data_IF_388281700672
#
_entry.id   IF_388281700672
#
_cell.length_a   1.000
_cell.length_b   1.000
_cell.length_c   1.000
_cell.angle_alpha   90.00
_cell.angle_beta   90.00
_cell.angle_gamma   90.00
#
_symmetry.space_group_name_H-M   'P 1'
#
loop_
_entity.id
_entity.type
_entity.pdbx_description
1 polymer ?
#
# COMPACT_ATOMS: atom_id res chain seq x y z
N UNK A 1 9.92 -40.48 -38.87
CA UNK A 1 11.38 -39.36 -37.43
C UNK A 1 10.28 -38.40 -37.33
N UNK A 2 9.87 -37.99 -36.11
CA UNK A 2 8.97 -37.37 -35.48
C UNK A 2 9.59 -35.96 -34.40
N UNK A 3 10.27 -35.31 -34.82
CA UNK A 3 10.90 -34.08 -34.17
C UNK A 3 9.97 -33.35 -33.59
N UNK A 4 9.91 -34.12 -32.01
CA UNK A 4 9.78 -32.92 -30.74
C UNK A 4 10.24 -31.23 -30.69
N UNK A 5 9.34 -30.74 -30.61
CA UNK A 5 9.41 -29.63 -30.71
C UNK A 5 9.40 -28.75 -28.77
N UNK A 6 10.76 -28.27 -28.55
CA UNK A 6 10.61 -27.82 -26.92
C UNK A 6 10.71 -26.91 -26.87
N UNK A 7 9.68 -26.65 -26.71
CA UNK A 7 9.15 -24.97 -26.35
C UNK A 7 9.60 -24.85 -24.88
N UNK A 8 11.05 -24.07 -24.59
CA UNK A 8 11.54 -23.07 -24.10
C UNK A 8 10.78 -22.26 -23.34
N UNK A 9 9.74 -22.37 -22.34
CA UNK A 9 9.38 -21.32 -21.76
C UNK A 9 10.19 -20.67 -21.05
N UNK A 10 10.68 -19.28 -21.26
CA UNK A 10 12.05 -18.74 -20.91
C UNK A 10 11.18 -17.89 -19.68
N UNK A 11 11.24 -17.91 -18.12
CA UNK A 11 11.32 -16.90 -17.15
C UNK A 11 11.63 -15.75 -17.54
N UNK A 12 11.42 -14.98 -18.15
CA UNK A 12 11.15 -13.59 -17.89
C UNK A 12 11.07 -12.71 -16.52
N UNK A 13 12.41 -12.68 -16.00
CA UNK A 13 12.48 -12.48 -14.48
C UNK A 13 11.89 -10.77 -14.84
N UNK A 14 10.93 -10.53 -14.04
CA UNK A 14 10.12 -9.30 -14.43
C UNK A 14 10.94 -8.32 -13.46
N UNK A 15 12.04 -7.49 -14.33
CA UNK A 15 12.83 -6.80 -13.67
C UNK A 15 12.04 -5.27 -13.60
N UNK A 16 11.31 -5.43 -12.13
CA UNK A 16 10.35 -4.17 -12.16
C UNK A 16 11.10 -2.19 -12.45
N UNK A 17 10.33 -2.41 -13.63
CA UNK A 17 11.21 -1.07 -13.92
C UNK A 17 10.21 0.50 -13.57
N UNK A 18 10.37 1.24 -13.08
CA UNK A 18 9.71 2.39 -12.28
C UNK A 18 8.80 2.96 -13.68
N UNK A 19 7.72 2.93 -13.60
CA UNK A 19 6.78 3.72 -14.43
C UNK A 19 6.73 5.37 -15.00
N UNK A 20 6.41 5.77 -15.94
CA UNK A 20 6.92 7.21 -16.00
C UNK A 20 4.97 7.81 -16.36
N UNK A 21 5.30 9.47 -15.86
CA UNK A 21 4.69 10.11 -15.93
C UNK A 21 4.03 9.94 -17.87
N UNK A 22 3.00 9.86 -18.05
CA UNK A 22 2.31 9.74 -19.64
C UNK A 22 2.48 8.40 -19.92
N UNK A 23 2.76 6.99 -18.99
CA UNK A 23 2.47 5.86 -19.41
C UNK A 23 0.80 5.24 -19.55
N UNK A 24 0.71 4.53 -20.39
CA UNK A 24 -0.39 4.09 -20.49
C UNK A 24 -1.19 3.35 -19.51
N UNK A 25 -2.21 3.20 -18.85
CA UNK A 25 -2.52 2.11 -18.03
C UNK A 25 -1.74 0.57 -18.24
N UNK A 26 -1.82 -0.22 -19.61
CA UNK A 26 -1.24 -1.28 -19.92
C UNK A 26 0.58 -1.45 -19.68
N UNK A 27 1.23 -0.04 -20.02
CA UNK A 27 2.52 0.30 -19.86
C UNK A 27 3.03 0.26 -18.32
N UNK A 28 2.11 0.92 -17.80
CA UNK A 28 2.10 0.65 -15.89
C UNK A 28 2.24 -0.91 -15.70
N UNK A 29 1.40 -1.86 -16.15
CA UNK A 29 1.01 -2.70 -15.76
C UNK A 29 2.03 -3.82 -16.42
N UNK A 30 2.64 -3.81 -17.82
CA UNK A 30 4.02 -4.08 -17.79
C UNK A 30 5.13 -4.04 -17.13
N UNK A 31 5.36 -2.54 -17.00
CA UNK A 31 6.52 -2.30 -16.10
C UNK A 31 6.59 -2.72 -14.61
N UNK A 32 5.35 -3.24 -13.91
CA UNK A 32 5.19 -2.85 -12.41
C UNK A 32 4.55 -4.24 -11.83
N UNK A 33 3.49 -4.84 -12.70
CA UNK A 33 2.88 -6.23 -12.68
C UNK A 33 1.70 -5.66 -12.69
N UNK A 34 0.35 -6.35 -12.28
CA UNK A 34 -1.04 -6.51 -11.81
C UNK A 34 -1.05 -5.63 -10.39
N UNK A 35 -1.81 -4.50 -10.57
CA UNK A 35 -2.25 -3.68 -8.88
C UNK A 35 -2.51 -4.76 -8.41
N UNK A 36 -2.54 -4.69 -6.87
CA UNK A 36 -3.01 -5.44 -5.82
C UNK A 36 -4.00 -4.62 -5.83
N UNK A 37 -4.95 -3.70 -5.79
CA UNK A 37 -6.20 -3.33 -6.05
C UNK A 37 -6.31 -1.85 -7.04
N UNK A 38 -7.64 -1.68 -7.23
CA UNK A 38 -7.71 -0.24 -8.26
C UNK A 38 -9.01 0.64 -7.50
N UNK A 39 -8.94 1.94 -7.29
CA UNK A 39 -10.15 2.78 -6.78
C UNK A 39 -10.49 4.02 -7.48
N UNK A 40 -11.47 3.96 -7.86
CA UNK A 40 -12.07 4.82 -8.18
C UNK A 40 -11.53 6.12 -8.04
N UNK A 41 -11.40 7.84 -8.64
CA UNK A 41 -10.36 8.98 -8.33
C UNK A 41 -11.10 9.56 -9.50
N UNK A 42 -12.19 10.36 -9.46
CA UNK A 42 -12.82 10.86 -9.86
C UNK A 42 -13.07 10.64 -11.07
N UNK A 43 -13.27 11.23 -12.23
CA UNK A 43 -13.16 10.00 -13.34
C UNK A 43 -11.75 9.37 -14.22
N UNK A 44 -10.69 9.30 -13.19
CA UNK A 44 -9.67 8.17 -13.28
C UNK A 44 -9.41 7.70 -12.38
N UNK A 45 -8.52 7.08 -12.10
CA UNK A 45 -8.41 5.75 -10.92
C UNK A 45 -6.82 5.52 -10.25
N UNK A 46 -6.81 4.98 -9.01
CA UNK A 46 -5.56 5.03 -8.50
C UNK A 46 -5.32 3.35 -8.62
N UNK A 47 -4.43 3.12 -8.98
CA UNK A 47 -3.82 1.87 -8.94
C UNK A 47 -3.27 1.12 -7.69
N UNK A 48 -2.70 0.49 -6.93
CA UNK A 48 -2.28 -0.02 -5.44
C UNK A 48 -1.24 -0.90 -6.26
N UNK A 49 -0.16 -1.06 -5.85
CA UNK A 49 0.60 -1.87 -5.77
C UNK A 49 1.17 -2.33 -4.22
N UNK A 50 0.79 -2.80 -3.18
CA UNK A 50 1.58 -3.32 -2.27
C UNK A 50 1.95 -4.27 -1.91
N UNK A 51 3.18 -4.21 -1.54
CA UNK A 51 4.81 -5.61 -0.94
C UNK A 51 3.86 -6.34 0.01
N UNK A 52 2.58 -6.75 0.12
CA UNK A 52 2.23 -7.67 1.25
C UNK A 52 2.38 -7.33 2.24
N UNK A 53 1.50 -8.23 3.76
CA UNK A 53 1.32 -8.11 4.58
C UNK A 53 2.66 -7.88 5.73
N UNK A 54 3.44 -8.10 5.39
CA UNK A 54 4.75 -7.88 6.09
C UNK A 54 5.78 -6.85 5.39
N UNK A 55 5.13 -6.40 4.02
CA UNK A 55 5.99 -4.97 3.27
C UNK A 55 5.64 -3.71 4.04
N UNK A 56 6.88 -3.31 3.63
CA UNK A 56 6.43 -1.83 4.53
C UNK A 56 6.55 -0.61 3.75
N UNK A 57 6.61 -1.40 2.47
CA UNK A 57 5.81 -0.20 0.74
C UNK A 57 4.47 -0.66 0.21
N UNK A 58 3.98 1.00 -0.48
CA UNK A 58 2.92 0.43 -1.19
C UNK A 58 2.99 1.49 -2.24
N UNK A 59 2.98 1.40 -3.22
CA UNK A 59 3.18 1.98 -4.43
C UNK A 59 1.81 2.42 -5.09
N UNK A 60 1.63 3.65 -5.41
CA UNK A 60 -0.09 3.73 -6.22
C UNK A 60 0.35 5.07 -7.57
N UNK A 61 -0.14 4.09 -8.24
CA UNK A 61 -0.17 5.15 -9.91
C UNK A 61 -1.63 5.46 -10.05
N UNK A 62 -1.41 7.09 -9.90
CA UNK A 62 -2.64 7.78 -10.65
C UNK A 62 -2.57 7.91 -11.67
N UNK A 63 -3.80 7.23 -12.04
CA UNK A 63 -4.32 7.11 -13.65
C UNK A 63 -5.63 8.49 -13.70
N UNK A 64 -4.81 9.66 -15.04
CA UNK A 64 -5.51 10.71 -15.28
C UNK A 64 -7.12 9.91 -15.95
N UNK A 65 -8.06 11.37 -16.46
CA UNK A 65 -9.27 10.85 -17.07
C UNK A 65 -9.00 10.29 -18.83
N UNK A 66 -7.69 10.37 -19.31
CA UNK A 66 -7.22 10.01 -20.48
C UNK A 66 -6.49 9.00 -20.62
N UNK A 67 -6.59 8.14 -19.23
CA UNK A 67 -5.89 6.66 -19.30
C UNK A 67 -4.40 6.86 -18.74
N UNK A 68 -3.96 7.76 -18.45
CA UNK A 68 -2.63 7.67 -18.31
C UNK A 68 -1.82 8.45 -17.15
N UNK A 69 -0.75 7.51 -16.99
CA UNK A 69 -0.17 7.74 -15.46
C UNK A 69 0.14 9.05 -15.18
N UNK A 70 -0.57 10.19 -14.46
CA UNK A 70 -0.33 11.25 -13.67
C UNK A 70 0.87 11.30 -12.59
N UNK A 71 0.42 10.38 -11.56
CA UNK A 71 2.10 10.23 -10.40
C UNK A 71 1.93 9.10 -10.26
N UNK A 72 3.23 8.68 -9.77
CA UNK A 72 3.47 7.35 -9.12
C UNK A 72 4.79 7.30 -8.01
N UNK A 73 3.98 7.21 -6.97
CA UNK A 73 4.43 7.46 -5.52
C UNK A 73 4.34 6.35 -4.95
N UNK A 74 5.36 6.12 -3.55
CA UNK A 74 5.56 5.53 -2.82
C UNK A 74 4.77 6.37 -1.16
N UNK A 75 3.25 5.53 -1.14
CA UNK A 75 2.48 6.08 -0.40
C UNK A 75 2.59 6.21 1.57
N UNK A 76 3.48 5.07 1.99
CA UNK A 76 3.48 4.24 3.35
C UNK A 76 4.34 5.47 4.32
N UNK A 77 4.43 6.74 4.33
CA UNK A 77 5.45 7.50 4.03
C UNK A 77 3.87 8.65 5.72
N UNK A 78 5.56 9.41 6.63
CA UNK A 78 4.83 10.09 7.42
C UNK A 78 3.96 11.49 6.76
N UNK A 79 4.76 11.74 5.88
CA UNK A 79 3.70 12.54 4.86
C UNK A 79 2.95 12.57 4.44
N UNK A 80 2.29 11.24 4.09
CA UNK A 80 0.86 10.77 3.65
C UNK A 80 0.21 10.75 4.77
N UNK A 81 0.63 9.82 5.85
CA UNK A 81 -0.46 9.94 6.46
C UNK A 81 -0.67 11.68 7.28
N UNK A 82 0.24 12.22 7.43
CA UNK A 82 0.06 13.63 8.00
C UNK A 82 -0.95 14.56 6.95
N UNK A 83 -1.51 13.72 5.44
CA UNK A 83 -2.49 14.22 4.82
C UNK A 83 -4.14 13.36 5.19
N UNK A 84 -3.79 13.05 6.00
CA UNK A 84 -5.49 12.30 6.54
C UNK A 84 -6.15 13.42 7.56
N UNK A 85 -6.96 13.59 7.16
CA UNK A 85 -7.84 14.47 8.25
C UNK A 85 -8.40 13.55 9.59
N UNK A 86 -8.35 13.64 10.54
CA UNK A 86 -9.07 13.33 11.41
C UNK A 86 -10.03 13.61 11.84
N UNK A 87 -11.56 13.15 12.39
CA UNK A 87 -12.58 13.87 12.08
C UNK A 87 -13.51 14.28 11.18
N UNK A 88 -13.05 13.78 9.54
CA UNK A 88 -13.06 13.74 8.58
C UNK A 88 -12.79 12.74 7.38
N UNK A 89 -11.95 11.91 7.07
CA UNK A 89 -11.48 11.11 6.71
C UNK A 89 -12.43 9.85 6.51
N UNK A 90 -12.32 9.36 5.83
CA UNK A 90 -13.39 7.95 5.95
C UNK A 90 -12.79 6.31 5.25
N UNK A 91 -12.99 5.59 5.42
CA UNK A 91 -12.19 4.48 5.29
C UNK A 91 -11.54 4.17 3.89
N UNK A 92 -12.77 5.00 2.78
CA UNK A 92 -12.33 5.19 1.27
C UNK A 92 -11.41 6.07 1.03
N UNK A 93 -11.37 7.24 1.61
CA UNK A 93 -9.98 8.25 1.92
C UNK A 93 -8.92 7.40 1.91
N UNK A 94 -8.97 6.61 3.40
CA UNK A 94 -8.12 6.02 3.51
C UNK A 94 -7.21 5.25 2.68
N UNK A 95 -7.76 4.27 1.63
CA UNK A 95 -7.60 3.52 0.69
C UNK A 95 -7.02 4.09 -0.10
N UNK A 96 -7.42 5.37 -0.92
CA UNK A 96 -7.23 6.28 -1.83
C UNK A 96 -5.68 6.64 -1.76
N UNK A 97 -5.28 6.81 -0.28
CA UNK A 97 -4.56 7.99 0.57
C UNK A 97 -3.02 6.48 0.16
N UNK A 98 -3.45 5.85 1.44
CA UNK A 98 -2.14 5.00 1.60
C UNK A 98 -2.46 3.40 1.38
N UNK A 99 -3.71 3.12 0.51
CA UNK A 99 -3.80 1.38 0.27
C UNK A 99 -4.01 0.48 1.88
N UNK A 100 -4.28 -0.27 1.33
CA UNK A 100 -5.06 -1.32 2.17
C UNK A 100 -3.66 -1.32 3.34
N UNK A 101 -4.62 -1.80 4.34
CA UNK A 101 -3.74 -1.83 6.11
C UNK A 101 -2.65 -3.65 5.55
N UNK A 102 -1.76 -3.45 6.50
CA UNK A 102 -1.32 -4.79 6.56
C UNK A 102 -2.08 -5.62 7.52
N UNK A 103 -2.93 -5.38 8.74
CA UNK A 103 -3.17 -5.75 9.85
C UNK A 103 -4.60 -4.77 9.79
N UNK A 104 -5.79 -5.70 10.26
CA UNK A 104 -6.93 -4.92 10.83
C UNK A 104 -7.22 -5.89 12.40
N UNK A 105 -7.84 -4.73 13.56
CA UNK A 105 -7.91 -5.35 14.55
C UNK A 105 -9.57 -4.34 15.01
N UNK A 106 -9.84 -5.11 16.17
CA UNK A 106 -11.23 -4.32 16.50
C UNK A 106 -11.13 -3.83 18.02
N UNK A 107 -11.20 -2.67 18.59
CA UNK A 107 -11.23 -2.63 19.98
C UNK A 107 -12.71 -2.55 20.08
N UNK A 108 -12.89 -3.48 21.39
CA UNK A 108 -14.19 -3.76 21.92
C UNK A 108 -14.76 -2.17 22.78
N UNK A 109 -13.71 -2.02 23.84
CA UNK A 109 -14.05 -0.64 23.82
C UNK A 109 -12.80 0.06 23.59
N UNK A 110 -13.04 1.05 23.24
CA UNK A 110 -14.59 2.26 22.99
C UNK A 110 -14.89 1.50 21.55
N UNK A 111 -14.88 0.37 21.23
CA UNK A 111 -15.45 0.35 19.54
C UNK A 111 -14.69 0.96 18.78
N UNK A 112 -13.52 0.60 18.60
CA UNK A 112 -13.06 1.39 17.09
C UNK A 112 -12.10 0.40 16.02
N UNK A 113 -12.22 0.89 15.05
CA UNK A 113 -11.79 -0.56 13.78
C UNK A 113 -10.20 0.21 13.76
N UNK A 114 -9.29 -0.92 13.71
CA UNK A 114 -8.18 -0.49 14.05
C UNK A 114 -7.25 -1.08 12.69
N UNK A 115 -6.50 -0.18 11.81
CA UNK A 115 -5.98 -0.39 10.36
C UNK A 115 -4.21 -0.39 10.99
N UNK A 116 -3.56 -1.10 10.90
CA UNK A 116 -2.29 -1.00 11.05
C UNK A 116 -1.61 -1.02 9.99
N UNK A 117 -0.52 -0.24 9.15
CA UNK A 117 0.29 -0.10 8.21
C UNK A 117 2.03 -0.08 8.29
N UNK A 118 2.32 -1.41 8.50
CA UNK A 118 4.01 -1.44 8.24
C UNK A 118 4.82 -0.78 7.42
N UNK A 119 5.63 0.37 8.03
CA UNK A 119 6.64 1.37 7.02
C UNK A 119 7.75 1.77 7.34
N UNK A 120 8.48 2.57 6.68
CA UNK A 120 9.52 2.80 7.16
C UNK A 120 9.95 4.34 7.51
N UNK A 121 9.72 4.29 8.77
CA UNK A 121 9.70 6.09 9.65
C UNK A 121 11.33 6.62 8.70
N UNK A 122 10.92 8.14 8.55
CA UNK A 122 11.90 8.58 7.80
C UNK A 122 13.31 7.78 6.76
N UNK A 123 12.75 6.45 6.41
CA UNK A 123 13.47 5.21 5.45
C UNK A 123 14.29 4.65 6.44
N UNK A 124 14.16 4.68 8.14
CA UNK A 124 15.10 4.23 8.77
C UNK A 124 14.46 3.23 9.68
N UNK A 125 13.37 3.45 10.41
CA UNK A 125 12.89 2.71 11.50
C UNK A 125 11.60 1.84 10.83
N UNK A 126 11.84 0.90 11.31
CA UNK A 126 11.15 0.02 11.20
C UNK A 126 9.66 0.37 12.14
N UNK A 127 8.16 1.33 11.61
CA UNK A 127 7.42 1.66 12.20
C UNK A 127 6.11 0.91 11.98
N UNK A 128 4.87 1.42 12.83
CA UNK A 128 3.66 0.78 12.43
C UNK A 128 2.56 2.06 12.57
N UNK A 129 2.13 2.37 11.79
CA UNK A 129 0.88 3.69 12.05
C UNK A 129 -0.35 2.63 11.93
N UNK A 130 -0.80 3.12 13.11
CA UNK A 130 -2.35 3.07 13.66
C UNK A 130 -3.43 3.74 13.40
N UNK A 131 -4.46 3.60 12.48
CA UNK A 131 -5.30 4.50 11.85
C UNK A 131 -6.82 3.86 12.78
N UNK A 132 -7.64 4.48 13.43
CA UNK A 132 -8.35 3.96 14.31
C UNK A 132 -9.74 4.49 13.78
N UNK A 133 -10.77 4.22 13.26
CA UNK A 133 -12.38 4.49 12.78
C UNK A 133 -12.88 4.32 13.67
N UNK A 134 -14.30 5.12 13.97
CA UNK A 134 -15.37 5.23 14.68
C UNK A 134 -16.12 3.84 14.26
N UNK A 135 -17.59 3.62 14.67
CA UNK A 135 -18.09 2.42 14.15
C UNK A 135 -19.00 3.19 12.58
N UNK A 136 -18.61 4.58 12.37
CA UNK A 136 -19.10 4.93 11.37
C UNK A 136 -18.57 5.50 10.32
N UNK A 137 -17.37 4.90 10.30
CA UNK A 137 -15.95 4.15 9.49
C UNK A 137 -14.99 5.61 9.17
N UNK A 138 -15.67 6.78 10.14
CA UNK A 138 -14.87 8.22 10.61
C UNK A 138 -13.27 7.91 11.52
N UNK A 139 -12.48 8.18 10.65
CA UNK A 139 -10.96 8.38 10.96
C UNK A 139 -10.99 9.16 12.52
N UNK A 140 -10.80 8.75 13.81
CA UNK A 140 -10.89 9.33 15.09
C UNK A 140 -9.08 9.73 16.07
N UNK A 141 -8.17 8.76 15.17
CA UNK A 141 -6.88 8.84 15.62
C UNK A 141 -5.68 8.14 14.89
N UNK A 142 -4.98 8.48 14.24
CA UNK A 142 -3.51 7.82 14.19
C UNK A 142 -2.24 7.86 14.99
N UNK A 143 -1.93 6.33 15.24
CA UNK A 143 -0.87 6.60 16.68
C UNK A 143 0.59 5.89 16.01
N UNK A 144 1.42 6.57 16.12
CA UNK A 144 2.73 5.28 15.64
C UNK A 144 3.12 4.56 16.53
N UNK A 145 4.16 3.60 16.25
CA UNK A 145 4.49 3.00 17.19
C UNK A 145 5.85 2.09 16.69
N UNK A 146 6.71 1.42 17.22
CA UNK A 146 7.56 0.13 16.86
C UNK A 146 6.95 -0.48 16.13
N UNK A 147 7.43 -1.43 14.97
CA UNK A 147 6.95 -2.50 14.38
C UNK A 147 7.37 -3.99 15.20
N UNK A 148 6.42 -4.36 15.96
CA UNK A 148 6.78 -5.81 16.81
C UNK A 148 7.42 -6.87 15.96
N UNK A 149 7.25 -7.17 14.45
CA UNK A 149 8.12 -7.96 13.89
C UNK A 149 9.26 -7.46 13.82
N UNK A 150 10.16 -6.25 13.83
CA UNK A 150 11.41 -6.44 14.14
C UNK A 150 11.90 -5.87 15.20
N UNK A 151 11.26 -5.84 16.33
CA UNK A 151 11.61 -5.69 17.89
C UNK A 151 12.49 -7.29 17.83
N UNK A 152 13.74 -6.41 18.33
CA UNK A 152 14.60 -7.46 19.19
C UNK A 152 13.75 -8.21 20.24
N UNK A 153 13.38 -9.93 20.35
CA UNK A 153 12.99 -10.10 21.46
C UNK A 153 14.28 -10.34 22.24
N UNK A 154 14.64 -9.80 23.23
CA UNK A 154 15.53 -10.17 24.67
C UNK A 154 15.14 -10.47 25.26
N UNK A 155 15.26 -12.04 24.94
CA UNK A 155 14.99 -13.03 25.35
C UNK A 155 16.24 -12.97 26.95
N UNK A 156 16.30 -12.03 28.03
CA UNK A 156 16.97 -12.15 28.93
C UNK A 156 16.51 -13.20 30.08
N UNK A 157 17.46 -14.62 29.60
CA UNK A 157 17.70 -15.43 30.71
C UNK A 157 17.97 -14.88 32.35
N UNK A 158 16.73 -14.71 32.93
CA UNK A 158 17.27 -14.87 34.11
C UNK A 158 16.97 -16.23 34.74
#
# INVERSE_FOLDING_TARGET
>A
IMGIAMVLAGCTALTRTAPMVGDSVADVQAKFGPPTSIYPAGQGQIMEYATGPMGQYTWMATIGPDGRLDKFEQVLTGEKFATLKIGKARKEDVLRTIGRPAETSFLALPQLEVWSYRYRESGVWNSMMHVHFDRSGVLTMMQNGPDPMYEERNFFWD
#
